data_IF_685494460574
#
_entry.id   IF_685494460574
#
_cell.length_a   1.000
_cell.length_b   1.000
_cell.length_c   1.000
_cell.angle_alpha   90.00
_cell.angle_beta   90.00
_cell.angle_gamma   90.00
#
_symmetry.space_group_name_H-M   'P 1'
#
loop_
_entity.id
_entity.type
_entity.pdbx_description
1 polymer ?
#
# COMPACT_ATOMS: atom_id res chain seq x y z
N UNK A 1 39.05 69.78 33.70
CA UNK A 1 38.45 69.15 33.04
C UNK A 1 38.15 67.93 33.79
N UNK A 2 36.69 67.56 33.77
CA UNK A 2 36.17 66.36 33.86
C UNK A 2 35.83 65.39 32.88
N UNK A 3 36.79 64.10 32.65
CA UNK A 3 36.23 63.65 32.33
C UNK A 3 35.12 62.45 32.92
N UNK A 4 33.72 62.70 32.25
CA UNK A 4 32.83 61.83 32.25
C UNK A 4 32.69 60.81 31.61
N UNK A 5 33.07 59.41 32.26
CA UNK A 5 33.30 57.81 31.33
C UNK A 5 31.30 57.57 31.48
N UNK A 6 30.52 57.45 30.61
CA UNK A 6 29.47 56.78 30.52
C UNK A 6 29.40 54.78 30.23
N UNK A 7 28.98 54.25 31.53
CA UNK A 7 29.19 52.40 31.13
C UNK A 7 28.37 52.60 30.35
N UNK A 8 28.84 51.51 29.13
CA UNK A 8 27.71 50.49 28.42
C UNK A 8 26.84 49.74 28.72
N UNK A 9 25.88 49.35 29.28
CA UNK A 9 25.52 48.73 29.88
C UNK A 9 24.62 47.71 28.31
N UNK A 10 25.55 46.37 28.34
CA UNK A 10 25.24 45.64 27.43
C UNK A 10 24.20 44.47 27.58
N UNK A 11 22.82 44.55 27.14
CA UNK A 11 22.01 44.31 27.39
C UNK A 11 22.11 42.88 26.66
N UNK A 12 22.26 41.39 27.03
CA UNK A 12 22.00 40.10 26.90
C UNK A 12 20.73 39.20 26.77
N UNK A 13 20.10 39.92 25.33
CA UNK A 13 19.12 39.17 25.53
C UNK A 13 18.94 37.91 25.26
N UNK A 14 18.50 36.91 26.83
CA UNK A 14 18.48 35.41 26.70
C UNK A 14 17.26 34.72 25.97
N UNK A 15 17.59 34.22 24.61
CA UNK A 15 16.78 33.27 24.07
C UNK A 15 17.16 31.86 24.24
N UNK A 16 16.00 32.30 25.42
CA UNK A 16 15.38 30.60 25.86
C UNK A 16 15.56 29.97 24.72
N UNK A 17 16.09 28.93 24.87
CA UNK A 17 15.77 27.44 23.64
C UNK A 17 13.53 27.32 23.46
N UNK A 18 12.76 27.96 22.69
CA UNK A 18 11.74 27.38 22.37
C UNK A 18 11.49 25.99 22.85
N UNK A 19 10.84 25.43 23.88
CA UNK A 19 10.48 24.01 24.45
C UNK A 19 9.98 23.92 23.01
N UNK A 20 9.63 22.63 22.49
CA UNK A 20 9.13 21.79 21.64
C UNK A 20 8.11 21.33 22.06
N UNK A 21 6.82 21.55 21.73
CA UNK A 21 5.87 21.18 22.45
C UNK A 21 5.50 19.93 21.64
N UNK A 22 6.05 18.79 22.52
CA UNK A 22 5.92 17.25 22.01
C UNK A 22 4.47 17.02 20.83
N UNK A 23 4.81 16.70 19.81
CA UNK A 23 3.37 16.65 19.09
C UNK A 23 2.81 15.70 19.73
N UNK A 24 1.75 15.98 19.81
CA UNK A 24 0.46 14.90 20.37
C UNK A 24 0.65 13.99 19.71
N UNK A 25 0.27 12.29 20.48
CA UNK A 25 0.56 11.32 19.37
C UNK A 25 -1.04 11.26 18.89
N UNK A 26 -0.89 10.54 17.32
CA UNK A 26 -2.90 10.59 16.08
C UNK A 26 -3.15 9.79 17.75
N UNK A 27 -4.65 9.94 17.55
CA UNK A 27 -5.82 9.67 18.46
C UNK A 27 -6.01 8.64 17.67
N UNK A 28 -6.06 7.17 17.99
CA UNK A 28 -6.22 6.31 17.17
C UNK A 28 -7.71 5.54 17.94
N UNK A 29 -8.54 6.29 18.77
CA UNK A 29 -9.65 5.94 19.30
C UNK A 29 -10.75 5.23 18.76
N UNK A 30 -10.90 5.78 17.47
CA UNK A 30 -12.12 5.22 16.76
C UNK A 30 -11.94 4.98 15.43
N UNK A 31 -12.58 4.46 14.63
CA UNK A 31 -12.54 3.69 13.05
C UNK A 31 -12.21 4.97 12.19
N UNK A 32 -12.78 5.66 12.39
CA UNK A 32 -12.67 7.43 11.33
C UNK A 32 -10.74 7.85 11.69
N UNK A 33 -10.71 7.85 12.67
CA UNK A 33 -9.71 8.36 13.58
C UNK A 33 -7.66 7.05 12.84
N UNK A 34 -8.00 6.07 13.10
CA UNK A 34 -7.29 4.80 12.37
C UNK A 34 -7.43 5.30 10.91
N UNK A 35 -8.46 5.77 9.89
CA UNK A 35 -8.84 5.90 8.38
C UNK A 35 -7.87 7.22 8.71
N UNK A 36 -8.06 7.80 8.96
CA UNK A 36 -7.34 9.57 8.78
C UNK A 36 -5.82 9.01 9.09
N UNK A 37 -5.28 8.61 9.92
CA UNK A 37 -3.98 8.01 10.02
C UNK A 37 -3.24 7.35 9.11
N UNK A 38 -3.77 6.17 8.76
CA UNK A 38 -3.67 5.38 7.31
C UNK A 38 -3.34 6.81 6.10
N UNK A 39 -4.27 7.21 5.70
CA UNK A 39 -4.32 8.13 4.90
C UNK A 39 -3.47 9.18 4.91
N UNK A 40 -2.63 8.97 6.33
CA UNK A 40 -2.20 10.17 6.81
C UNK A 40 -0.35 9.78 6.80
N UNK A 41 -0.46 7.83 6.88
CA UNK A 41 0.81 7.44 7.20
C UNK A 41 2.26 8.11 6.71
N UNK A 42 2.00 7.87 5.22
CA UNK A 42 3.24 8.29 4.52
C UNK A 42 4.13 9.48 4.60
N UNK A 43 2.99 10.61 5.23
CA UNK A 43 3.91 11.86 5.09
C UNK A 43 4.52 11.88 7.07
N UNK A 44 4.54 10.82 7.58
CA UNK A 44 5.13 10.41 8.82
C UNK A 44 4.59 8.91 9.00
N UNK A 45 5.54 8.62 8.69
CA UNK A 45 5.51 6.33 9.27
C UNK A 45 5.58 6.43 10.33
N UNK A 46 5.15 5.44 11.04
CA UNK A 46 5.11 5.34 12.39
C UNK A 46 4.76 3.49 12.57
N UNK A 47 5.77 2.72 12.22
CA UNK A 47 5.48 1.50 12.08
C UNK A 47 5.05 0.74 13.49
N UNK A 48 5.94 1.14 14.65
CA UNK A 48 5.33 0.81 16.17
C UNK A 48 3.49 0.99 16.45
N UNK A 49 3.33 1.50 15.79
CA UNK A 49 1.78 2.36 15.65
C UNK A 49 0.58 1.44 15.19
N UNK A 50 1.59 0.46 14.31
CA UNK A 50 0.38 -0.49 13.47
C UNK A 50 -0.17 -1.20 14.52
N UNK A 51 0.30 -2.07 15.33
CA UNK A 51 -0.14 -2.87 16.17
C UNK A 51 -1.29 -2.39 16.93
N UNK A 52 -1.24 -1.09 17.81
CA UNK A 52 -2.50 -0.45 18.45
C UNK A 52 -3.62 -0.14 17.24
N UNK A 53 -3.32 0.12 16.23
CA UNK A 53 -4.33 0.77 15.17
C UNK A 53 -5.31 -0.58 14.73
N UNK A 54 -4.65 -1.86 14.58
CA UNK A 54 -5.47 -2.57 14.22
C UNK A 54 -6.14 -3.46 15.80
N UNK A 55 -5.50 -3.20 16.77
CA UNK A 55 -6.10 -3.80 17.70
C UNK A 55 -7.65 -2.94 18.26
N UNK A 56 -7.21 -1.40 17.99
CA UNK A 56 -8.53 -0.60 18.09
C UNK A 56 -9.66 -1.22 17.31
N UNK A 57 -9.26 -1.52 15.65
CA UNK A 57 -10.21 -1.86 14.78
C UNK A 57 -11.25 -3.58 14.87
N UNK A 58 -10.04 -4.36 15.71
CA UNK A 58 -10.77 -5.73 16.34
C UNK A 58 -11.38 -4.99 17.61
N UNK A 59 -11.22 -4.31 18.45
CA UNK A 59 -11.98 -4.22 18.93
C UNK A 59 -13.47 -3.67 19.08
N UNK A 60 -13.07 -2.69 18.30
CA UNK A 60 -14.79 -1.88 17.60
C UNK A 60 -15.41 -2.62 16.46
N UNK A 61 -14.97 -3.64 16.22
CA UNK A 61 -15.77 -4.83 15.71
C UNK A 61 -15.80 -4.18 14.40
N UNK A 62 -14.42 -3.48 13.92
CA UNK A 62 -14.59 -2.89 12.38
C UNK A 62 -14.13 -3.91 11.71
N UNK A 63 -13.65 -4.91 11.93
CA UNK A 63 -12.97 -5.79 11.13
C UNK A 63 -14.03 -7.17 10.63
N UNK A 64 -15.15 -7.18 10.89
CA UNK A 64 -15.91 -8.29 10.86
C UNK A 64 -16.57 -8.41 9.62
N UNK A 65 -16.78 -6.91 9.08
CA UNK A 65 -16.99 -6.94 7.77
C UNK A 65 -15.41 -6.97 6.52
N UNK A 66 -15.18 -7.99 5.78
CA UNK A 66 -14.38 -8.28 4.80
C UNK A 66 -14.42 -7.32 3.94
N UNK A 67 -15.47 -6.82 3.17
CA UNK A 67 -15.35 -5.54 2.17
C UNK A 67 -14.83 -4.15 2.53
N UNK A 68 -15.76 -3.69 3.75
CA UNK A 68 -15.46 -2.65 5.01
C UNK A 68 -14.04 -3.02 5.07
N UNK A 69 -13.06 -3.90 5.54
CA UNK A 69 -12.23 -3.56 6.29
C UNK A 69 -11.12 -3.91 5.57
N UNK A 70 -11.24 -3.92 3.62
CA UNK A 70 -10.08 -4.64 2.77
C UNK A 70 -8.74 -3.47 2.92
N UNK A 71 -9.22 -1.88 3.02
CA UNK A 71 -8.35 -1.19 2.95
C UNK A 71 -7.28 -1.26 4.36
N UNK A 72 -7.61 -1.77 5.31
CA UNK A 72 -6.55 -1.87 6.47
C UNK A 72 -6.05 -3.21 6.18
N UNK A 73 -6.59 -4.45 5.14
CA UNK A 73 -5.48 -5.36 4.47
C UNK A 73 -4.61 -5.08 4.06
N UNK A 74 -5.08 -4.26 3.33
CA UNK A 74 -3.82 -3.69 2.30
C UNK A 74 -2.41 -2.95 3.03
N UNK A 75 -3.23 -1.95 3.90
CA UNK A 75 -2.37 -1.48 4.43
C UNK A 75 -1.24 -2.23 5.74
N UNK A 76 -2.02 -2.82 6.07
CA UNK A 76 -1.05 -3.98 7.15
C UNK A 76 0.22 -4.89 6.09
N UNK A 77 -0.55 -5.30 5.00
CA UNK A 77 0.44 -6.24 4.10
C UNK A 77 1.08 -5.37 3.52
N UNK A 78 0.94 -3.86 3.20
CA UNK A 78 2.00 -3.26 2.46
C UNK A 78 2.98 -2.90 3.70
N UNK A 79 2.86 -2.61 5.09
CA UNK A 79 3.64 -2.52 6.12
C UNK A 79 4.73 -3.84 6.51
N UNK A 80 4.42 -4.26 6.20
CA UNK A 80 5.14 -6.08 6.50
C UNK A 80 5.45 -6.70 5.29
N UNK A 81 5.27 -6.01 3.98
CA UNK A 81 6.16 -6.06 2.85
C UNK A 81 7.26 -5.02 2.56
N UNK A 82 7.10 -3.85 3.40
CA UNK A 82 8.09 -2.87 3.39
C UNK A 82 8.81 -2.93 4.65
N UNK A 83 8.87 -3.96 5.81
CA UNK A 83 9.39 -4.21 6.53
C UNK A 83 9.92 -5.40 6.95
N UNK A 84 10.57 -6.42 5.77
CA UNK A 84 10.41 -7.84 6.34
C UNK A 84 11.34 -8.33 7.48
N UNK A 85 12.03 -7.53 7.62
CA UNK A 85 13.20 -7.64 8.83
C UNK A 85 12.06 -7.69 10.57
N UNK A 86 10.92 -6.69 9.89
CA UNK A 86 10.06 -6.87 10.98
C UNK A 86 8.77 -7.16 11.21
N UNK A 87 8.80 -7.99 10.71
CA UNK A 87 7.17 -8.91 9.91
C UNK A 87 6.80 -9.88 11.22
N UNK A 88 7.72 -10.13 11.88
CA UNK A 88 7.84 -11.75 12.58
C UNK A 88 7.02 -10.60 13.86
N UNK A 89 8.15 -9.70 14.47
CA UNK A 89 7.82 -8.90 15.55
C UNK A 89 6.43 -8.16 15.62
N UNK A 90 5.84 -7.55 14.21
CA UNK A 90 4.86 -6.57 13.63
C UNK A 90 3.81 -7.72 13.99
N UNK A 91 3.45 -9.31 13.39
CA UNK A 91 2.53 -10.29 13.79
C UNK A 91 2.45 -10.35 15.05
N UNK A 92 3.28 -10.53 15.96
CA UNK A 92 3.47 -11.22 16.56
C UNK A 92 2.59 -10.13 17.63
N UNK A 93 3.03 -8.70 17.66
CA UNK A 93 2.40 -7.41 18.35
C UNK A 93 1.03 -7.43 18.18
N UNK A 94 0.53 -7.86 16.34
CA UNK A 94 -0.73 -7.99 16.51
C UNK A 94 -1.95 -9.00 16.74
N UNK A 95 -1.34 -10.04 16.75
CA UNK A 95 -2.16 -11.10 17.75
C UNK A 95 -3.04 -11.09 18.39
N UNK A 96 -3.23 -10.41 19.57
CA UNK A 96 -3.68 -10.06 20.91
C UNK A 96 -4.49 -9.41 20.33
N UNK A 97 -5.53 -9.99 19.18
CA UNK A 97 -7.06 -9.39 18.24
C UNK A 97 -7.74 -10.91 18.95
N UNK A 98 -9.16 -10.02 18.12
CA UNK A 98 -9.66 -11.53 18.65
C UNK A 98 -9.70 -12.75 17.21
N UNK A 99 -9.70 -13.83 17.94
CA UNK A 99 -9.66 -15.20 16.79
C UNK A 99 -10.35 -14.96 15.46
N UNK A 100 -11.59 -13.97 16.09
CA UNK A 100 -12.13 -14.01 14.15
C UNK A 100 -11.53 -12.98 13.55
N UNK A 101 -10.87 -12.23 14.27
CA UNK A 101 -10.49 -10.88 12.98
C UNK A 101 -8.96 -11.53 12.41
N UNK A 102 -8.50 -13.16 13.25
CA UNK A 102 -7.47 -13.51 12.23
C UNK A 102 -6.85 -13.48 11.03
N UNK A 103 -8.18 -13.71 10.43
CA UNK A 103 -8.25 -13.21 8.81
C UNK A 103 -7.41 -12.45 8.38
N UNK A 104 -7.29 -11.44 8.82
CA UNK A 104 -6.68 -10.14 8.78
C UNK A 104 -5.03 -10.25 8.70
N UNK A 105 -4.69 -10.90 9.53
CA UNK A 105 -3.29 -11.39 9.93
C UNK A 105 -2.72 -12.54 8.51
N UNK A 106 -3.79 -13.28 8.80
CA UNK A 106 -3.55 -14.84 6.99
C UNK A 106 -3.44 -13.79 5.74
N UNK A 107 -4.32 -13.14 5.48
CA UNK A 107 -4.41 -11.83 4.06
C UNK A 107 -3.58 -11.17 4.05
N UNK A 108 -2.94 -10.21 4.94
CA UNK A 108 -2.20 -9.17 5.12
C UNK A 108 -0.36 -9.97 4.89
N UNK A 109 -0.32 -10.88 5.14
CA UNK A 109 1.13 -11.84 5.12
C UNK A 109 1.07 -12.80 3.74
N UNK A 110 -0.27 -12.81 3.09
CA UNK A 110 0.01 -13.76 1.81
C UNK A 110 -0.01 -12.39 1.02
N UNK A 111 -0.94 -10.81 1.13
CA UNK A 111 -0.34 -10.31 0.30
C UNK A 111 0.50 -9.40 0.59
N UNK A 112 1.68 -9.61 0.78
CA UNK A 112 2.93 -8.37 1.42
C UNK A 112 3.99 -8.27 0.24
N UNK A 113 3.84 -9.48 -0.51
CA UNK A 113 4.97 -9.53 -1.27
C UNK A 113 6.51 -9.80 -1.16
N UNK A 114 5.89 -10.87 0.39
CA UNK A 114 7.20 -11.05 0.78
C UNK A 114 7.40 -12.25 0.23
N UNK A 115 9.04 -12.39 -0.15
CA UNK A 115 9.71 -13.92 -1.01
C UNK A 115 8.85 -14.80 -0.06
N UNK A 116 9.18 -14.72 1.57
CA UNK A 116 8.92 -16.39 2.24
C UNK A 116 7.41 -15.83 3.42
N UNK A 117 6.35 -15.45 2.64
CA UNK A 117 5.29 -14.99 3.11
C UNK A 117 4.74 -16.50 3.22
N UNK A 118 4.99 -17.52 3.03
CA UNK A 118 4.55 -19.03 3.55
C UNK A 118 5.01 -19.32 3.99
N UNK A 119 6.18 -19.58 4.64
CA UNK A 119 7.55 -20.03 5.92
C UNK A 119 6.97 -18.60 7.18
N UNK A 120 6.57 -17.17 6.74
CA UNK A 120 6.17 -16.92 7.82
C UNK A 120 4.35 -17.10 8.64
N UNK A 121 3.76 -17.30 7.59
CA UNK A 121 2.50 -18.09 7.73
C UNK A 121 2.52 -19.45 8.99
N UNK A 122 3.25 -20.02 8.28
CA UNK A 122 3.46 -21.79 8.61
C UNK A 122 3.98 -20.96 10.05
N UNK A 123 5.14 -20.35 10.45
CA UNK A 123 5.46 -19.99 12.14
C UNK A 123 4.49 -19.74 12.61
N UNK A 124 3.22 -18.81 12.21
CA UNK A 124 2.05 -18.37 13.15
C UNK A 124 0.94 -19.39 12.83
N UNK A 125 0.92 -20.51 12.54
CA UNK A 125 -0.14 -20.97 12.21
C UNK A 125 -0.86 -21.78 13.54
N UNK A 126 -0.01 -22.50 14.16
CA UNK A 126 -0.64 -22.66 15.66
C UNK A 126 -1.05 -21.45 16.79
N UNK A 127 -0.47 -20.51 16.53
CA UNK A 127 -1.24 -19.29 17.14
C UNK A 127 -2.85 -18.66 16.50
N UNK A 128 -3.27 -19.31 15.37
CA UNK A 128 -4.08 -18.92 14.63
C UNK A 128 -5.08 -20.44 14.84
N UNK A 129 -5.65 -21.04 15.60
CA UNK A 129 -5.96 -22.43 14.93
C UNK A 129 -7.77 -22.77 13.95
N UNK A 130 -8.25 -21.20 14.40
CA UNK A 130 -9.41 -20.96 13.52
C UNK A 130 -9.18 -20.69 12.31
N UNK A 131 -8.15 -20.40 11.75
CA UNK A 131 -7.40 -19.58 10.60
C UNK A 131 -6.47 -20.95 10.13
N UNK A 132 -6.36 -22.27 10.53
CA UNK A 132 -5.43 -23.19 9.82
C UNK A 132 -5.91 -23.43 8.48
N UNK A 133 -7.19 -23.66 8.42
CA UNK A 133 -7.60 -24.33 6.45
C UNK A 133 -7.44 -22.85 5.56
N UNK A 134 -7.66 -21.63 6.55
CA UNK A 134 -7.54 -20.28 5.19
C UNK A 134 -5.69 -20.07 5.18
N UNK A 135 -4.63 -20.58 6.13
CA UNK A 135 -3.62 -21.00 5.78
C UNK A 135 -3.49 -21.73 5.07
N UNK A 136 -4.02 -22.76 5.14
CA UNK A 136 -3.18 -24.19 4.25
C UNK A 136 -4.09 -23.69 2.96
N UNK A 137 -4.86 -23.17 2.40
CA UNK A 137 -5.39 -22.66 1.26
C UNK A 137 -4.05 -21.63 0.91
N UNK A 138 -4.11 -20.77 1.17
CA UNK A 138 -3.27 -20.02 0.52
C UNK A 138 -1.34 -20.70 0.59
N UNK A 139 -1.11 -21.52 1.01
CA UNK A 139 0.61 -21.91 1.60
C UNK A 139 0.41 -22.88 0.05
N UNK A 140 -0.81 -23.78 0.05
CA UNK A 140 -1.02 -24.38 -1.29
C UNK A 140 -1.72 -23.98 -2.13
N UNK A 141 -1.29 -22.72 -2.92
CA UNK A 141 -1.55 -21.82 -3.87
C UNK A 141 -3.22 -21.78 -3.85
N UNK A 142 -4.17 -22.46 -3.03
CA UNK A 142 -5.34 -22.57 -3.74
C UNK A 142 -6.34 -21.39 -3.44
N UNK A 143 -5.74 -20.03 -2.62
CA UNK A 143 -6.04 -19.07 -2.85
C UNK A 143 -5.07 -17.56 -3.65
N UNK A 144 -5.92 -16.75 -4.46
CA UNK A 144 -4.55 -16.12 -5.01
C UNK A 144 -4.02 -15.25 -4.04
N UNK A 145 -3.05 -15.02 -4.37
CA UNK A 145 -2.37 -13.63 -3.51
C UNK A 145 -2.78 -12.13 -4.51
N UNK A 146 -2.19 -10.96 -4.24
CA UNK A 146 -2.49 -9.79 -4.34
C UNK A 146 -1.39 -9.61 -6.03
N UNK A 147 -0.90 -10.59 -6.15
CA UNK A 147 -0.20 -10.06 -6.87
C UNK A 147 -0.89 -11.21 -8.51
N UNK A 148 -1.67 -11.75 -8.11
CA UNK A 148 -2.57 -13.18 -9.63
C UNK A 148 -3.85 -12.01 -9.78
N UNK A 149 -3.82 -10.98 -9.27
CA UNK A 149 -4.98 -9.96 -9.76
C UNK A 149 -5.31 -10.34 -11.71
N UNK A 150 -6.44 -10.76 -11.65
CA UNK A 150 -6.87 -10.94 -13.26
C UNK A 150 -7.25 -9.48 -13.75
N UNK A 151 -6.53 -8.71 -14.56
CA UNK A 151 -7.11 -7.68 -14.93
C UNK A 151 -7.65 -8.28 -16.36
N UNK A 152 -8.74 -8.82 -16.93
CA UNK A 152 -9.39 -9.34 -17.90
C UNK A 152 -9.06 -8.05 -19.23
N UNK A 153 -7.78 -8.44 -19.50
CA UNK A 153 -7.73 -7.91 -21.17
C UNK A 153 -9.06 -8.43 -22.30
N UNK A 154 -10.03 -7.70 -22.78
CA UNK A 154 -10.75 -8.39 -23.56
C UNK A 154 -10.01 -9.63 -24.31
N UNK A 155 -10.68 -11.15 -24.68
CA UNK A 155 -9.15 -11.48 -25.06
C UNK A 155 -9.11 -11.15 -26.50
N UNK A 156 -7.96 -10.84 -27.30
CA UNK A 156 -7.59 -10.52 -28.44
C UNK A 156 -8.04 -11.57 -29.14
N UNK A 157 -7.96 -11.60 -30.32
CA UNK A 157 -8.57 -12.72 -31.46
C UNK A 157 -7.36 -14.09 -31.29
N UNK A 158 -6.40 -13.36 -30.86
CA UNK A 158 -5.07 -14.23 -30.92
C UNK A 158 -5.24 -15.60 -29.45
N UNK A 159 -5.75 -15.16 -28.47
CA UNK A 159 -6.03 -15.60 -26.88
C UNK A 159 -7.24 -16.31 -27.23
N UNK A 160 -8.06 -15.68 -27.98
CA UNK A 160 -9.14 -16.93 -28.50
C UNK A 160 -9.03 -18.31 -29.23
N UNK A 161 -7.74 -17.52 -29.84
CA UNK A 161 -7.03 -18.70 -30.82
C UNK A 161 -5.86 -19.77 -29.93
N UNK A 162 -5.29 -19.13 -28.82
CA UNK A 162 -4.70 -19.88 -27.99
C UNK A 162 -5.33 -20.39 -27.61
N UNK A 163 -6.81 -20.40 -26.50
CA UNK A 163 -7.44 -21.02 -25.92
C UNK A 163 -8.22 -22.10 -26.76
N UNK A 164 -8.54 -21.84 -27.82
CA UNK A 164 -8.85 -22.85 -28.67
C UNK A 164 -7.69 -24.42 -29.04
N UNK A 165 -6.47 -23.88 -28.99
CA UNK A 165 -5.73 -24.48 -29.49
C UNK A 165 -5.20 -25.30 -28.17
N UNK A 166 -5.26 -24.85 -27.03
CA UNK A 166 -4.94 -25.15 -25.59
C UNK A 166 -6.06 -26.76 -24.85
N UNK A 167 -7.43 -26.24 -25.42
CA UNK A 167 -8.20 -27.11 -25.22
C UNK A 167 -8.54 -28.11 -26.19
N UNK A 168 -7.71 -28.23 -27.82
CA UNK A 168 -7.54 -29.23 -28.16
C UNK A 168 -6.14 -30.29 -27.75
N UNK A 169 -5.47 -29.10 -27.02
CA UNK A 169 -4.22 -30.47 -26.80
C UNK A 169 -4.68 -31.06 -25.39
N UNK A 170 -5.42 -30.35 -24.31
CA UNK A 170 -5.93 -30.89 -23.25
C UNK A 170 -7.11 -32.03 -23.82
N UNK A 171 -7.94 -32.49 -24.79
CA UNK A 171 -8.72 -33.53 -25.13
C UNK A 171 -7.38 -34.68 -25.22
N UNK A 172 -6.69 -34.59 -26.15
CA UNK A 172 -5.85 -35.28 -26.51
C UNK A 172 -4.51 -35.78 -25.82
N UNK A 173 -4.36 -35.36 -24.97
CA UNK A 173 -3.30 -35.45 -23.68
C UNK A 173 -3.97 -36.32 -22.00
N UNK A 174 -5.13 -35.69 -22.20
CA UNK A 174 -6.51 -36.30 -20.84
C UNK A 174 -5.73 -34.99 -19.74
N UNK A 175 -4.96 -34.34 -19.95
CA UNK A 175 -3.82 -33.60 -18.68
C UNK A 175 -5.14 -32.03 -18.85
N UNK A 176 -5.87 -32.09 -17.59
CA UNK A 176 -6.28 -30.52 -17.92
C UNK A 176 -4.99 -29.72 -16.95
N UNK A 177 -4.54 -28.85 -18.09
CA UNK A 177 -3.75 -27.90 -17.36
C UNK A 177 -4.40 -26.99 -15.91
N UNK A 178 -4.23 -27.43 -14.61
CA UNK A 178 -4.78 -26.42 -13.89
C UNK A 178 -4.53 -24.98 -13.80
N UNK A 179 -5.86 -24.22 -14.08
CA UNK A 179 -6.47 -23.27 -14.19
C UNK A 179 -5.25 -22.48 -13.10
N UNK A 180 -4.52 -21.39 -13.65
CA UNK A 180 -4.14 -20.34 -12.33
C UNK A 180 -5.08 -19.86 -11.37
N UNK A 181 -4.56 -19.65 -10.22
CA UNK A 181 -6.48 -19.33 -9.53
C UNK A 181 -5.84 -17.49 -9.26
N UNK A 182 -7.14 -16.97 -9.89
CA UNK A 182 -6.90 -15.56 -10.28
C UNK A 182 -7.36 -14.66 -8.89
N UNK A 183 -6.99 -13.41 -8.39
CA UNK A 183 -7.60 -12.98 -7.57
C UNK A 183 -8.56 -11.77 -8.97
N UNK A 184 -9.87 -12.10 -8.82
CA UNK A 184 -10.91 -11.14 -8.97
C UNK A 184 -10.90 -9.48 -8.55
N UNK A 185 -11.06 -8.69 -9.58
CA UNK A 185 -10.72 -7.56 -9.25
C UNK A 185 -12.01 -7.03 -9.03
N UNK A 186 -12.41 -7.12 -7.50
CA UNK A 186 -13.60 -6.61 -7.15
C UNK A 186 -13.70 -4.98 -6.25
N UNK A 187 -14.16 -4.24 -5.29
CA UNK A 187 -14.77 -3.51 -5.25
C UNK A 187 -13.55 -3.98 -3.49
N UNK A 188 -13.10 -4.63 -2.88
CA UNK A 188 -12.39 -5.26 -1.97
C UNK A 188 -11.17 -5.01 -2.31
N UNK A 189 -11.10 -5.57 -3.44
CA UNK A 189 -9.19 -5.70 -4.35
C UNK A 189 -9.07 -3.97 -4.54
N UNK A 190 -9.98 -3.36 -4.70
CA UNK A 190 -10.03 -2.21 -5.16
C UNK A 190 -9.49 -1.12 -3.57
N UNK A 191 -9.54 -1.60 -2.58
CA UNK A 191 -9.53 -0.93 -1.46
C UNK A 191 -8.47 -1.50 -0.62
N UNK A 192 -7.94 -2.53 -0.70
CA UNK A 192 -7.11 -3.55 -0.36
C UNK A 192 -5.47 -2.67 -1.21
N UNK A 193 -5.72 -2.51 -2.80
CA UNK A 193 -4.55 -1.70 -3.45
C UNK A 193 -4.21 -0.05 -2.79
N UNK A 194 -5.60 0.19 -2.24
CA UNK A 194 -5.56 1.53 -1.68
C UNK A 194 -4.78 1.71 -0.80
N UNK A 195 -5.37 0.64 0.65
CA UNK A 195 -4.58 0.58 1.62
C UNK A 195 -3.15 0.08 1.62
N UNK A 196 -2.63 -0.67 0.41
CA UNK A 196 -1.55 -0.63 0.33
C UNK A 196 -0.15 0.37 -0.09
N UNK A 197 -0.77 0.85 -1.12
CA UNK A 197 -0.50 2.70 -1.47
C UNK A 197 -0.55 3.50 -0.12
N UNK A 198 -1.10 3.48 0.53
CA UNK A 198 -0.81 4.47 1.46
C UNK A 198 0.29 4.05 2.77
N UNK A 199 0.44 2.77 2.53
CA UNK A 199 1.40 2.34 3.79
C UNK A 199 2.90 2.86 2.90
N UNK A 200 3.17 2.10 2.10
CA UNK A 200 4.45 1.97 0.54
C UNK A 200 4.83 3.14 -0.07
N UNK A 201 3.63 4.17 -0.01
CA UNK A 201 3.56 5.08 -1.12
C UNK A 201 4.13 4.07 -2.51
N UNK A 202 3.89 3.33 -2.86
CA UNK A 202 4.35 2.94 -4.10
C UNK A 202 3.38 3.17 -5.61
N UNK A 203 3.82 3.31 -6.68
CA UNK A 203 3.06 3.11 -7.55
C UNK A 203 2.08 2.29 -8.63
N UNK A 204 2.70 0.54 -8.08
CA UNK A 204 2.27 -0.41 -8.70
C UNK A 204 0.75 -0.54 -8.02
N UNK A 205 0.46 -0.23 -6.76
CA UNK A 205 -1.21 -0.52 -6.97
C UNK A 205 -1.72 -0.18 -7.71
N UNK A 206 -1.24 1.39 -7.70
CA UNK A 206 -2.20 3.17 -8.45
C UNK A 206 -2.02 2.58 -9.91
N UNK A 207 -1.42 1.86 -10.37
CA UNK A 207 -1.02 1.38 -12.12
C UNK A 207 -1.83 -0.07 -12.12
N UNK A 208 -2.22 -0.54 -10.99
CA UNK A 208 -3.78 -1.81 -10.68
C UNK A 208 -4.78 -1.25 -11.22
N UNK A 209 -5.47 -0.39 -10.39
CA UNK A 209 -6.63 0.55 -10.28
C UNK A 209 -6.46 0.99 -11.64
N UNK A 210 -5.53 1.62 -12.25
CA UNK A 210 -6.09 2.44 -13.49
C UNK A 210 -6.12 1.31 -14.26
N UNK A 211 -5.81 0.22 -14.63
CA UNK A 211 -5.98 -0.77 -15.42
C UNK A 211 -7.81 -1.05 -15.44
N UNK A 212 -8.06 -0.72 -13.97
CA UNK A 212 -10.00 -0.72 -13.96
C UNK A 212 -10.80 0.30 -14.63
N UNK A 213 -10.50 1.35 -15.11
CA UNK A 213 -10.50 2.75 -15.48
C UNK A 213 -11.76 2.05 -16.66
N UNK A 214 -10.87 1.12 -17.69
CA UNK A 214 -12.14 1.40 -18.98
C UNK A 214 -12.95 0.63 -18.21
N UNK A 215 -13.24 -0.25 -17.35
CA UNK A 215 -14.85 -0.75 -17.02
C UNK A 215 -15.73 0.84 -16.38
N UNK A 216 -15.64 1.61 -16.73
CA UNK A 216 -16.18 2.67 -15.85
C UNK A 216 -17.26 3.18 -17.08
N UNK A 217 -16.89 2.16 -18.21
CA UNK A 217 -17.46 2.37 -19.94
C UNK A 217 -18.61 1.06 -20.04
N UNK A 218 -17.77 -0.03 -19.00
CA UNK A 218 -18.68 -1.43 -19.51
C UNK A 218 -20.54 -0.75 -19.21
N UNK A 219 -21.00 -1.03 -20.26
CA UNK A 219 -22.60 -1.62 -19.81
C UNK A 219 -23.13 -2.91 -19.79
N UNK A 220 -22.42 -4.05 -20.34
CA UNK A 220 -23.11 -5.06 -20.06
C UNK A 220 -22.44 -5.92 -18.83
N UNK A 221 -21.62 -5.35 -17.81
CA UNK A 221 -21.25 -6.32 -16.66
C UNK A 221 -21.30 -5.03 -15.53
N UNK A 222 -22.58 -5.05 -14.68
CA UNK A 222 -22.67 -4.42 -13.74
C UNK A 222 -21.57 -4.24 -12.51
N UNK A 223 -20.59 -5.64 -12.69
CA UNK A 223 -20.08 -5.49 -11.64
C UNK A 223 -18.82 -4.49 -11.80
N UNK A 224 -18.24 -5.23 -13.01
CA UNK A 224 -17.10 -4.48 -14.08
C UNK A 224 -17.63 -2.79 -13.96
N UNK A 225 -18.82 -2.57 -14.26
CA UNK A 225 -19.16 -0.82 -14.10
C UNK A 225 -19.12 0.02 -12.81
N UNK A 226 -19.29 -1.06 -11.73
CA UNK A 226 -19.22 -0.66 -10.10
C UNK A 226 -17.70 -0.37 -9.77
N UNK A 227 -17.12 -0.97 -10.16
CA UNK A 227 -15.30 -1.40 -9.59
C UNK A 227 -14.69 -0.22 -10.54
N UNK A 228 -15.10 -0.44 -11.86
CA UNK A 228 -14.33 1.00 -13.05
C UNK A 228 -14.64 2.01 -12.19
N UNK A 229 -16.04 2.47 -12.12
CA UNK A 229 -16.66 3.86 -11.16
C UNK A 229 -16.09 4.05 -9.89
N UNK A 230 -16.01 3.20 -9.51
CA UNK A 230 -15.12 3.42 -7.71
C UNK A 230 -13.82 3.81 -8.07
N UNK A 231 -13.04 2.89 -9.10
CA UNK A 231 -11.37 3.22 -9.62
C UNK A 231 -11.40 4.78 -10.04
N UNK A 232 -12.34 5.30 -10.70
CA UNK A 232 -12.27 6.66 -11.30
C UNK A 232 -12.43 7.49 -10.06
N UNK A 233 -13.36 7.37 -9.65
CA UNK A 233 -13.50 8.10 -7.98
C UNK A 233 -12.80 8.53 -7.67
N UNK A 234 -12.31 7.42 -6.74
CA UNK A 234 -11.16 6.95 -5.51
C UNK A 234 -9.86 7.66 -6.91
N UNK A 235 -9.53 7.65 -7.67
CA UNK A 235 -8.47 8.13 -8.26
C UNK A 235 -8.19 9.86 -8.36
N UNK A 236 -9.62 10.41 -9.04
CA UNK A 236 -9.92 11.73 -8.87
C UNK A 236 -9.70 12.31 -7.39
N UNK A 237 -10.17 11.52 -6.39
CA UNK A 237 -10.41 11.66 -5.19
C UNK A 237 -8.89 12.10 -4.37
N UNK A 238 -8.13 10.69 -4.94
CA UNK A 238 -7.04 11.22 -4.12
C UNK A 238 -5.88 11.73 -4.90
N UNK A 239 -5.96 12.63 -6.08
CA UNK A 239 -5.34 13.29 -7.19
C UNK A 239 -5.53 14.49 -6.64
N UNK A 240 -7.08 15.09 -6.36
CA UNK A 240 -7.25 16.35 -5.93
C UNK A 240 -6.57 16.55 -4.33
N UNK A 241 -6.61 15.93 -3.61
CA UNK A 241 -5.97 15.84 -1.71
C UNK A 241 -4.45 16.12 -2.59
N UNK A 242 -3.69 15.42 -3.41
CA UNK A 242 -2.56 15.16 -3.65
C UNK A 242 -1.95 17.39 -3.86
N UNK A 243 -2.96 17.76 -4.96
CA UNK A 243 -3.10 18.77 -5.27
C UNK A 243 -3.15 20.14 -4.28
N UNK A 244 -3.94 19.86 -3.06
CA UNK A 244 -4.32 20.85 -2.37
C UNK A 244 -2.82 20.79 -0.96
N UNK A 245 -2.89 20.07 -0.89
CA UNK A 245 -1.17 19.70 -0.19
C UNK A 245 -0.15 20.24 -0.81
N UNK A 246 -0.63 20.54 -2.50
CA UNK A 246 0.61 21.31 -2.91
C UNK A 246 0.82 22.61 -3.02
N UNK A 247 -0.22 23.09 -3.07
CA UNK A 247 -0.75 24.39 -2.88
C UNK A 247 -0.89 25.75 -2.07
N UNK A 248 -0.13 24.10 -0.53
CA UNK A 248 -0.24 25.59 0.32
C UNK A 248 1.36 25.99 0.32
N UNK A 249 1.14 27.71 0.20
CA UNK A 249 2.49 28.02 0.18
C UNK A 249 3.66 28.22 1.35
N UNK A 250 4.20 27.31 1.13
CA UNK A 250 5.64 28.25 2.04
C UNK A 250 6.51 26.36 2.22
N UNK A 251 7.93 26.99 1.43
CA UNK A 251 9.31 26.45 1.52
C UNK A 251 9.47 24.95 1.18
N UNK A 252 9.18 24.85 0.22
CA UNK A 252 9.69 23.60 -0.09
C UNK A 252 9.92 23.55 -1.94
N UNK A 253 9.96 24.49 -2.88
CA UNK A 253 9.68 24.41 -3.98
C UNK A 253 11.50 25.09 -4.28
N UNK A 254 12.86 25.03 -3.56
CA UNK A 254 14.08 24.86 -3.89
C UNK A 254 14.60 23.97 -4.00
N UNK A 255 14.29 22.22 -3.28
CA UNK A 255 15.24 20.98 -3.64
C UNK A 255 15.21 20.70 -4.56
N UNK A 256 14.58 20.73 -5.87
CA UNK A 256 14.39 19.91 -6.49
C UNK A 256 14.67 20.43 -7.98
N UNK A 257 15.36 21.63 -8.19
CA UNK A 257 16.13 22.33 -9.49
C UNK A 257 17.49 21.80 -9.15
N UNK A 258 18.04 21.07 -8.35
CA UNK A 258 19.86 21.28 -8.16
C UNK A 258 19.80 19.45 -8.44
N UNK A 259 19.07 18.66 -8.68
CA UNK A 259 19.69 17.18 -9.51
C UNK A 259 19.78 16.93 -10.88
N UNK A 260 18.98 17.95 -11.72
CA UNK A 260 18.99 17.39 -13.12
C UNK A 260 20.44 18.13 -13.87
N UNK A 261 21.31 18.22 -13.15
CA UNK A 261 22.54 17.84 -14.33
C UNK A 261 22.75 16.96 -15.58
N UNK A 262 22.31 17.79 -16.40
CA UNK A 262 22.69 16.73 -18.08
C UNK A 262 23.92 16.68 -18.22
N UNK A 263 24.04 15.13 -18.60
CA UNK A 263 25.37 14.92 -18.99
C UNK A 263 25.67 15.49 -20.04
N UNK A 264 26.98 16.00 -20.34
CA UNK A 264 27.49 16.81 -21.20
C UNK A 264 27.88 15.95 -22.16
N UNK A 265 27.57 15.88 -23.49
CA UNK A 265 27.94 15.19 -25.03
C UNK A 265 29.52 15.45 -25.14
N UNK A 266 30.55 15.10 -24.72
CA UNK A 266 31.93 14.94 -25.29
C UNK A 266 31.67 14.82 -26.57
N UNK A 267 32.11 15.75 -27.90
CA UNK A 267 32.14 15.37 -29.13
C UNK A 267 33.97 15.15 -28.90
N UNK A 268 33.62 13.99 -29.32
CA UNK A 268 34.69 13.04 -29.80
C UNK A 268 35.18 13.66 -31.23
N UNK A 269 35.98 13.96 -31.56
CA UNK A 269 36.98 14.60 -32.95
C UNK A 269 37.24 13.62 -33.54
N UNK A 270 36.95 13.44 -34.53
CA UNK A 270 37.57 12.46 -35.64
C UNK A 270 38.87 13.18 -36.49
N UNK A 271 39.93 13.35 -35.56
CA UNK A 271 40.82 13.88 -36.78
C UNK A 271 41.36 12.88 -37.85
N UNK A 272 40.98 12.95 -39.19
CA UNK A 272 41.67 12.72 -40.50
C UNK A 272 42.92 13.37 -40.21
N UNK A 273 43.95 12.27 -40.82
CA UNK A 273 45.36 12.29 -41.19
C UNK A 273 45.79 11.28 -41.78
N UNK A 274 45.94 11.20 -43.31
CA UNK A 274 46.46 10.45 -44.14
C UNK A 274 46.12 8.64 -44.30
#
# INVERSE_FOLDING_TARGET
MRRVMWPLACAMALCGPAAAVPARAPDLSTTDAVLRWINGYRAKPDVARVPAAVRTLSQLGALRDSETSAVYVGFVAGIIGSYPQLAGELIEKILPIKAEDHWLIVRAVAYSGLPNWRDVLNRFASRMPSRQLMIEKYTTGKLPTLDAIAFEASPTPLDKLKGYTASVGDFFTGHKTPEPVRLEATSEVLDTLWGYYFATGSYGPVERILHMLPWSKDRQDTDKLTVGSMAKFTLASNAARVRRKSTVPGRLATSWRSSARRPSCGLLGLSSDE
#
